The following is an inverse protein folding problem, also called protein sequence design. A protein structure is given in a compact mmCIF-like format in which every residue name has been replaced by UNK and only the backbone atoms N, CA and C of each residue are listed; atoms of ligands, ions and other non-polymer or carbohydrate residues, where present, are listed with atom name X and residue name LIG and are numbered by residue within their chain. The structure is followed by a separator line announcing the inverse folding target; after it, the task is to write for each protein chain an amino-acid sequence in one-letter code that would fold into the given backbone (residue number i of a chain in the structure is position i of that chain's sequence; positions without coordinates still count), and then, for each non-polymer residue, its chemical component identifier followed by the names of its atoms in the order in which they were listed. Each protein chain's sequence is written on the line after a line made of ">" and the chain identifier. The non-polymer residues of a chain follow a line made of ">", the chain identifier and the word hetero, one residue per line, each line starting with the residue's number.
data_IF_895391723165
#
_entry.id   IF_895391723165
#
_cell.length_a   1.000
_cell.length_b   1.000
_cell.length_c   1.000
_cell.angle_alpha   90.00
_cell.angle_beta   90.00
_cell.angle_gamma   90.00
#
_symmetry.space_group_name_H-M   'P 1'
#
loop_
_entity.id
_entity.type
_entity.pdbx_description
1 polymer ?
#
# COMPACT_ATOMS: atom_id res chain seq x y z
N UNK A 1 20.98 -19.16 12.41
CA UNK A 1 20.28 -17.84 12.23
C UNK A 1 19.13 -18.62 10.34
N UNK A 2 18.59 -19.00 10.75
CA UNK A 2 17.76 -19.31 9.20
C UNK A 2 17.29 -18.25 8.43
N UNK A 3 17.64 -18.19 7.03
CA UNK A 3 17.90 -17.11 6.55
C UNK A 3 16.43 -16.59 5.91
N UNK A 4 16.10 -15.13 6.19
CA UNK A 4 14.63 -14.93 6.49
C UNK A 4 14.47 -14.67 4.55
N UNK A 5 12.89 -15.54 3.86
CA UNK A 5 13.07 -15.49 2.92
C UNK A 5 12.01 -13.93 2.26
N UNK A 6 12.82 -13.29 1.22
CA UNK A 6 11.57 -12.13 1.10
C UNK A 6 10.20 -11.91 0.12
N UNK A 7 9.32 -11.65 0.45
CA UNK A 7 7.88 -11.88 0.31
C UNK A 7 7.07 -10.90 -0.09
N UNK A 8 6.53 -10.70 -1.52
CA UNK A 8 6.14 -9.33 -1.99
C UNK A 8 4.49 -9.65 -1.42
N UNK A 9 4.04 -8.69 -0.71
CA UNK A 9 2.42 -9.14 -0.51
C UNK A 9 1.82 -8.14 -0.64
N UNK A 10 0.47 -8.20 -1.54
CA UNK A 10 -0.62 -7.29 -1.24
C UNK A 10 -2.16 -7.23 -1.33
N UNK A 11 -2.91 -6.49 -0.81
CA UNK A 11 -3.96 -7.30 -0.31
C UNK A 11 -5.15 -6.08 -1.00
N UNK A 12 -5.66 -6.58 -1.38
CA UNK A 12 -7.18 -5.69 -2.20
C UNK A 12 -8.53 -6.18 -2.42
N UNK A 13 -9.56 -5.85 -2.47
CA UNK A 13 -10.63 -6.34 -3.23
C UNK A 13 -10.43 -7.12 -4.39
N UNK A 14 -11.15 -8.08 -4.94
CA UNK A 14 -11.04 -9.10 -5.57
C UNK A 14 -12.03 -8.20 -6.48
N UNK A 15 -12.07 -6.73 -7.33
CA UNK A 15 -12.67 -6.34 -8.31
C UNK A 15 -12.07 -6.46 -9.47
N UNK A 16 -12.76 -5.64 -10.59
CA UNK A 16 -12.30 -5.17 -11.90
C UNK A 16 -11.34 -4.57 -12.05
N UNK A 17 -11.30 -3.01 -10.99
CA UNK A 17 -10.57 -2.18 -10.45
C UNK A 17 -9.06 -2.49 -10.42
N UNK A 18 -9.33 -3.95 -9.29
CA UNK A 18 -7.81 -3.67 -9.27
C UNK A 18 -7.37 -4.96 -9.68
N UNK A 19 -7.81 -5.90 -10.65
CA UNK A 19 -7.29 -6.89 -11.32
C UNK A 19 -6.31 -6.30 -12.20
N UNK A 20 -6.73 -5.61 -13.01
CA UNK A 20 -6.01 -5.14 -14.17
C UNK A 20 -4.92 -4.82 -14.16
N UNK A 21 -4.80 -3.66 -12.27
CA UNK A 21 -3.54 -3.19 -11.75
C UNK A 21 -2.39 -4.59 -11.21
N UNK A 22 -2.95 -5.18 -10.77
CA UNK A 22 -2.25 -6.98 -10.26
C UNK A 22 -1.70 -7.17 -11.55
N UNK A 23 -2.53 -7.27 -12.76
CA UNK A 23 -2.15 -7.80 -13.99
C UNK A 23 -0.65 -7.37 -14.34
N UNK A 24 -1.28 -6.02 -13.96
CA UNK A 24 -0.01 -4.81 -14.84
C UNK A 24 1.60 -5.16 -13.60
N UNK A 25 1.20 -5.19 -12.33
CA UNK A 25 2.18 -5.29 -11.18
C UNK A 25 2.80 -6.88 -11.41
N UNK A 26 2.07 -7.87 -11.38
CA UNK A 26 2.90 -9.06 -11.93
C UNK A 26 3.72 -9.40 -12.87
N UNK A 27 2.95 -8.52 -13.71
CA UNK A 27 4.35 -8.79 -15.43
C UNK A 27 5.47 -8.03 -15.32
N UNK A 28 5.09 -6.85 -14.66
CA UNK A 28 6.56 -5.99 -14.34
C UNK A 28 6.87 -6.40 -12.91
N UNK A 29 6.52 -7.40 -12.04
CA UNK A 29 7.62 -8.13 -11.03
C UNK A 29 8.42 -8.82 -11.40
N UNK A 30 7.93 -9.82 -12.33
CA UNK A 30 8.49 -11.20 -12.99
C UNK A 30 9.54 -10.40 -13.96
N UNK A 31 9.63 -9.62 -15.39
CA UNK A 31 10.27 -8.80 -15.75
C UNK A 31 11.61 -8.22 -14.99
N UNK A 32 11.31 -7.73 -13.95
CA UNK A 32 12.51 -6.99 -12.71
C UNK A 32 12.41 -8.36 -12.27
N UNK A 33 12.21 -9.53 -12.24
CA UNK A 33 13.52 -10.44 -11.70
C UNK A 33 12.82 -10.94 -10.54
N UNK A 34 11.63 -10.63 -9.73
CA UNK A 34 11.12 -11.15 -8.49
C UNK A 34 10.56 -12.29 -9.04
N UNK A 35 10.94 -13.36 -8.29
CA UNK A 35 10.44 -15.12 -8.17
C UNK A 35 9.09 -15.15 -7.85
N UNK A 36 8.42 -15.38 -8.63
CA UNK A 36 6.50 -15.70 -8.67
C UNK A 36 5.94 -16.31 -7.51
N UNK A 37 6.89 -17.44 -7.09
CA UNK A 37 6.89 -18.22 -5.82
C UNK A 37 6.55 -17.18 -4.35
N UNK A 38 7.56 -16.01 -4.42
CA UNK A 38 7.72 -14.88 -3.55
C UNK A 38 6.51 -14.16 -3.60
N UNK A 39 5.47 -13.87 -4.31
CA UNK A 39 4.23 -13.45 -4.64
C UNK A 39 2.80 -13.97 -3.95
N UNK A 40 2.63 -13.30 -3.03
CA UNK A 40 1.40 -13.10 -2.49
C UNK A 40 0.05 -12.60 -2.80
N UNK A 41 -0.88 -12.56 -3.91
CA UNK A 41 -1.98 -12.03 -3.97
C UNK A 41 -2.84 -12.28 -3.47
N UNK A 42 -3.37 -11.40 -1.95
CA UNK A 42 -4.12 -11.50 -1.14
C UNK A 42 -5.31 -10.73 -1.64
N UNK A 43 -6.81 -10.95 -1.76
CA UNK A 43 -8.22 -11.09 -2.47
C UNK A 43 -9.19 -10.73 -0.98
N UNK A 44 -9.81 -9.66 -1.15
CA UNK A 44 -11.27 -9.99 -0.45
C UNK A 44 -12.28 -10.39 -1.86
N UNK A 45 -12.83 -11.51 -1.57
CA UNK A 45 -13.83 -11.45 -2.51
C UNK A 45 -15.10 -11.88 -2.07
N UNK A 46 -15.96 -10.34 -2.62
CA UNK A 46 -17.24 -10.28 -2.40
C UNK A 46 -18.16 -11.00 -2.40
N UNK A 47 -19.29 -11.29 -1.41
CA UNK A 47 -20.60 -12.13 -1.34
C UNK A 47 -19.80 -13.74 -1.33
N UNK A 48 -18.70 -13.81 -1.32
CA UNK A 48 -18.24 -15.32 -0.98
C UNK A 48 -17.79 -15.82 -2.20
N UNK A 49 -17.70 -15.05 -3.61
CA UNK A 49 -17.66 -15.43 -4.94
C UNK A 49 -15.99 -14.98 -5.58
N UNK A 50 -15.66 -15.70 -5.83
CA UNK A 50 -14.14 -15.40 -6.80
C UNK A 50 -15.08 -14.46 -7.98
N UNK A 51 -14.82 -13.57 -8.82
CA UNK A 51 -14.84 -13.25 -10.46
C UNK A 51 -14.10 -13.46 -10.97
N UNK A 52 -14.84 -13.97 -12.14
CA UNK A 52 -14.37 -14.68 -13.80
C UNK A 52 -12.68 -13.65 -13.81
N UNK A 53 -12.64 -12.53 -14.00
CA UNK A 53 -11.56 -12.11 -14.15
C UNK A 53 -10.17 -12.59 -13.12
N UNK A 54 -10.53 -13.13 -11.84
CA UNK A 54 -9.34 -13.09 -10.92
C UNK A 54 -9.08 -14.21 -10.86
N UNK A 55 -10.08 -15.12 -11.25
CA UNK A 55 -9.86 -16.96 -11.97
C UNK A 55 -9.51 -16.92 -12.76
N UNK A 56 -8.91 -16.01 -14.04
CA UNK A 56 -8.41 -15.97 -14.97
C UNK A 56 -6.96 -15.48 -14.60
N UNK A 57 -7.15 -14.94 -13.60
CA UNK A 57 -5.22 -14.24 -13.12
C UNK A 57 -4.27 -15.58 -12.55
N UNK A 58 -5.56 -15.81 -11.75
CA UNK A 58 -4.79 -17.08 -10.89
C UNK A 58 -4.53 -18.33 -11.45
N UNK A 59 -5.74 -18.52 -12.48
CA UNK A 59 -4.73 -19.69 -13.53
C UNK A 59 -3.83 -19.89 -14.80
N UNK A 60 -3.93 -18.18 -15.13
CA UNK A 60 -2.69 -17.72 -16.22
C UNK A 60 -1.25 -17.46 -15.33
N UNK A 61 -0.92 -16.55 -14.12
CA UNK A 61 0.13 -16.40 -13.19
C UNK A 61 0.67 -17.39 -12.46
N UNK A 62 1.94 -17.98 -12.65
CA UNK A 62 2.78 -18.90 -11.46
C UNK A 62 2.42 -18.02 -9.92
N UNK A 63 2.18 -17.61 -9.73
CA UNK A 63 2.11 -16.62 -8.31
C UNK A 63 0.92 -17.36 -7.90
N UNK A 64 1.29 -16.94 -6.03
CA UNK A 64 -0.18 -17.33 -5.07
C UNK A 64 -1.10 -16.39 -5.32
N UNK A 65 -2.41 -16.82 -5.13
CA UNK A 65 -3.76 -16.27 -5.20
C UNK A 65 -4.26 -16.51 -4.16
N UNK A 66 -5.01 -15.92 -2.98
CA UNK A 66 -5.62 -16.24 -1.80
C UNK A 66 -6.72 -15.57 -1.83
N UNK A 67 -7.74 -15.61 -1.54
CA UNK A 67 -9.37 -15.33 -1.69
C UNK A 67 -9.96 -15.35 0.21
N UNK A 68 -9.78 -14.44 0.70
CA UNK A 68 -10.52 -14.39 2.17
C UNK A 68 -12.10 -14.02 1.86
N UNK A 69 -13.18 -13.94 2.58
CA UNK A 69 -14.36 -13.28 2.72
C UNK A 69 -14.09 -12.24 4.08
N UNK A 70 -15.02 -11.33 4.48
CA UNK A 70 -15.03 -10.16 5.06
C UNK A 70 -15.70 -10.50 6.36
N UNK A 71 -14.91 -10.51 7.44
CA UNK A 71 -14.73 -10.83 8.67
C UNK A 71 -14.82 -9.50 9.48
N UNK A 72 -14.55 -8.78 9.03
CA UNK A 72 -14.94 -7.47 9.72
C UNK A 72 -16.17 -6.97 10.45
N UNK A 73 -15.81 -7.14 12.34
CA UNK A 73 -17.28 -6.56 13.00
C UNK A 73 -17.83 -4.86 12.89
N UNK A 74 -16.76 -4.40 12.52
CA UNK A 74 -16.92 -2.84 11.75
C UNK A 74 -16.42 -2.30 10.71
N UNK A 75 -16.88 -1.48 9.69
CA UNK A 75 -17.13 -1.28 8.11
C UNK A 75 -17.05 0.27 8.21
N UNK A 76 -16.76 1.20 9.44
CA UNK A 76 -16.82 2.32 9.28
C UNK A 76 -15.78 2.74 8.05
N UNK A 77 -14.23 2.57 7.81
CA UNK A 77 -13.37 2.94 6.85
C UNK A 77 -13.25 1.65 6.03
N UNK A 78 -13.40 2.07 4.56
CA UNK A 78 -13.44 0.67 3.76
C UNK A 78 -11.80 0.22 3.19
N UNK A 79 -11.27 0.52 3.38
CA UNK A 79 -9.66 0.25 3.66
C UNK A 79 -9.04 -1.06 4.62
N UNK A 80 -9.91 -0.64 5.42
CA UNK A 80 -9.60 -2.17 7.10
C UNK A 80 -9.80 -3.42 6.48
N UNK A 81 -10.44 -3.71 4.84
CA UNK A 81 -10.50 -4.98 4.46
C UNK A 81 -8.77 -5.42 4.08
N UNK A 82 -8.35 -4.43 4.03
CA UNK A 82 -6.80 -5.14 3.62
C UNK A 82 -6.34 -5.54 4.92
N UNK A 83 -6.02 -5.08 6.27
CA UNK A 83 -5.72 -5.72 6.98
C UNK A 83 -7.06 -6.97 7.75
N UNK A 84 -7.69 -6.90 7.37
CA UNK A 84 -8.97 -7.74 7.34
C UNK A 84 -8.60 -9.06 6.86
N UNK A 85 -7.79 -9.05 5.58
CA UNK A 85 -7.62 -9.62 4.91
C UNK A 85 -6.15 -11.11 5.41
N UNK A 86 -5.37 -9.29 5.51
CA UNK A 86 -4.12 -10.04 5.54
C UNK A 86 -4.02 -10.80 6.94
N UNK A 87 -4.78 -11.00 8.46
CA UNK A 87 -4.51 -11.15 9.63
C UNK A 87 -5.21 -12.87 9.62
N UNK A 88 -6.40 -12.70 7.96
CA UNK A 88 -6.78 -14.50 8.09
C UNK A 88 -5.52 -15.23 7.18
N UNK A 89 -4.77 -14.02 6.56
CA UNK A 89 -3.79 -14.88 5.45
C UNK A 89 -2.52 -15.19 6.47
N UNK A 90 -2.15 -14.44 7.51
CA UNK A 90 -1.04 -14.78 8.79
C UNK A 90 -1.58 -15.73 9.52
N UNK A 91 -2.67 -16.18 10.02
CA UNK A 91 -3.34 -17.55 10.40
C UNK A 91 -3.11 -18.54 9.76
N UNK A 92 -3.58 -18.13 8.35
CA UNK A 92 -3.29 -19.62 7.57
C UNK A 92 -2.02 -19.68 7.64
N UNK A 93 -0.86 -19.15 7.39
CA UNK A 93 0.39 -18.95 7.18
C UNK A 93 0.93 -18.32 8.12
N UNK A 94 1.59 -18.98 9.18
CA UNK A 94 1.86 -18.49 10.04
C UNK A 94 3.80 -17.84 10.36
N UNK A 95 3.79 -18.81 9.25
CA UNK A 95 5.30 -18.93 9.33
C UNK A 95 5.84 -17.98 7.90
N UNK A 96 5.24 -16.61 7.94
CA UNK A 96 4.76 -15.48 7.48
C UNK A 96 5.66 -14.24 8.56
N UNK A 97 5.27 -14.58 9.90
CA UNK A 97 5.89 -14.08 10.44
C UNK A 97 7.86 -14.22 10.74
N UNK A 98 8.38 -15.26 10.23
CA UNK A 98 9.78 -15.58 10.02
C UNK A 98 10.02 -14.63 8.63
N UNK A 99 9.57 -14.39 7.92
CA UNK A 99 9.79 -13.77 6.68
C UNK A 99 10.50 -12.01 6.61
N UNK A 100 11.07 -11.52 5.51
CA UNK A 100 10.58 -10.02 5.01
C UNK A 100 9.64 -9.97 4.22
N UNK A 101 8.64 -9.33 4.33
CA UNK A 101 7.45 -9.01 3.37
C UNK A 101 7.16 -7.46 3.05
N UNK A 102 7.58 -7.68 1.93
CA UNK A 102 7.37 -6.62 0.81
C UNK A 102 6.15 -5.97 0.88
N UNK A 103 5.39 -5.54 1.91
CA UNK A 103 3.62 -4.54 2.06
C UNK A 103 3.40 -3.94 0.66
N UNK A 104 2.51 -4.34 -0.18
CA UNK A 104 2.41 -2.77 -1.36
C UNK A 104 1.20 -3.02 -1.66
N UNK A 105 1.10 -1.74 -2.78
CA UNK A 105 -0.12 -1.39 -3.32
C UNK A 105 -0.32 -2.39 -4.68
N UNK A 106 -1.50 -2.82 -4.66
CA UNK A 106 -1.67 -3.37 -6.66
C UNK A 106 -1.22 -1.96 -7.96
N UNK A 107 -1.03 -0.91 -7.31
CA UNK A 107 -0.16 -0.31 -8.33
C UNK A 107 1.03 0.71 -8.56
N UNK A 108 2.10 -0.47 -8.39
CA UNK A 108 3.05 -0.32 -8.22
C UNK A 108 3.70 -0.97 -9.47
N UNK A 109 4.76 -0.34 -9.94
CA UNK A 109 5.95 -0.97 -10.48
C UNK A 109 7.39 -0.85 -10.19
N UNK A 110 8.24 -1.82 -10.66
CA UNK A 110 9.54 -1.09 -10.78
C UNK A 110 10.08 -0.71 -11.80
N UNK A 111 11.19 0.07 -11.42
CA UNK A 111 11.97 0.64 -12.90
C UNK A 111 12.87 -0.06 -12.72
N UNK A 112 13.54 -0.60 -11.64
CA UNK A 112 14.57 -1.54 -11.85
C UNK A 112 14.86 -3.01 -11.37
N UNK A 113 15.54 -3.82 -11.69
CA UNK A 113 15.65 -5.44 -11.15
C UNK A 113 15.44 -5.51 -9.77
N UNK A 114 15.34 -5.89 -8.80
CA UNK A 114 14.63 -5.92 -7.86
C UNK A 114 15.75 -6.26 -6.86
N UNK A 115 17.07 -7.63 -7.58
CA UNK A 115 18.13 -7.27 -7.10
C UNK A 115 18.98 -6.28 -6.71
N UNK A 116 18.98 -5.10 -7.64
CA UNK A 116 19.69 -3.78 -7.47
C UNK A 116 19.63 -2.77 -6.30
N UNK A 117 18.58 -3.04 -5.47
CA UNK A 117 18.01 -2.10 -4.75
C UNK A 117 17.70 -2.63 -3.37
N UNK A 118 16.66 -4.43 -3.29
CA UNK A 118 16.71 -5.05 -2.11
C UNK A 118 18.02 -5.89 -1.76
N UNK A 119 18.61 -5.04 -0.68
CA UNK A 119 20.04 -6.18 -0.44
C UNK A 119 19.59 -6.74 0.40
N UNK A 120 20.82 -8.06 1.05
CA UNK A 120 20.27 -8.98 2.04
C UNK A 120 20.50 -8.59 3.07
N UNK A 121 21.38 -7.61 3.22
CA UNK A 121 21.22 -6.80 5.05
C UNK A 121 19.72 -6.37 5.22
N UNK A 122 19.30 -5.57 4.43
CA UNK A 122 17.80 -5.01 4.22
C UNK A 122 16.74 -6.53 5.14
N UNK A 123 17.19 -7.37 4.35
CA UNK A 123 16.16 -8.64 4.37
C UNK A 123 16.32 -9.14 5.51
N UNK A 124 17.98 -9.02 5.95
CA UNK A 124 18.53 -10.19 7.68
C UNK A 124 18.56 -9.18 8.85
N UNK A 125 18.32 -7.99 8.54
CA UNK A 125 18.12 -6.96 9.67
C UNK A 125 16.59 -7.03 10.68
N UNK A 126 16.45 -6.61 11.51
CA UNK A 126 14.88 -6.24 12.06
C UNK A 126 14.37 -4.53 11.92
N UNK A 127 14.86 -4.37 10.67
CA UNK A 127 14.66 -2.86 10.79
C UNK A 127 13.30 -2.76 9.53
N UNK A 128 12.53 -2.25 9.53
CA UNK A 128 11.53 -1.80 9.09
C UNK A 128 11.85 -0.87 8.01
N UNK A 129 11.37 -1.09 6.80
CA UNK A 129 12.24 0.25 5.82
C UNK A 129 10.94 0.37 5.12
N UNK A 130 10.92 1.77 4.08
CA UNK A 130 9.96 2.26 4.00
C UNK A 130 9.84 3.73 3.10
N UNK A 131 9.45 4.61 2.37
CA UNK A 131 10.07 5.87 1.54
C UNK A 131 9.08 6.43 2.82
N UNK A 132 10.21 7.79 2.22
CA UNK A 132 9.93 9.05 3.32
C UNK A 132 8.51 9.47 3.10
N UNK A 133 7.62 9.50 4.11
CA UNK A 133 5.98 10.03 4.54
C UNK A 133 5.87 11.17 5.00
N UNK A 134 6.60 12.10 6.05
CA UNK A 134 6.95 12.77 7.25
C UNK A 134 6.15 13.98 6.10
N UNK A 135 5.80 14.27 5.32
CA UNK A 135 5.22 15.49 5.29
C UNK A 135 3.65 15.45 4.84
N UNK A 136 3.30 14.31 5.35
CA UNK A 136 2.11 13.71 5.47
C UNK A 136 1.16 12.89 6.59
N UNK A 137 2.33 12.31 7.19
CA UNK A 137 1.72 10.99 8.33
C UNK A 137 2.57 11.12 9.37
N UNK A 138 3.54 12.07 9.60
CA UNK A 138 4.55 12.54 10.44
C UNK A 138 3.79 13.36 11.64
N UNK A 139 4.22 13.21 12.55
CA UNK A 139 4.35 13.83 14.21
C UNK A 139 4.05 15.26 14.10
N UNK A 140 4.59 16.02 13.20
CA UNK A 140 4.80 17.13 12.96
C UNK A 140 3.18 17.87 11.65
N UNK A 141 2.73 16.68 10.72
CA UNK A 141 2.33 17.34 10.38
C UNK A 141 0.40 16.86 10.73
N UNK A 142 0.81 16.17 11.80
CA UNK A 142 -0.37 15.70 12.46
C UNK A 142 -0.78 16.67 13.02
N UNK A 143 0.39 17.23 14.21
CA UNK A 143 0.54 18.34 15.18
C UNK A 143 0.00 19.87 15.08
N UNK A 144 -0.10 20.32 13.09
CA UNK A 144 0.01 20.82 12.54
C UNK A 144 -2.02 20.92 12.15
N UNK A 145 -2.38 19.65 12.22
CA UNK A 145 -3.73 19.79 12.68
C UNK A 145 -4.66 20.22 13.39
N UNK A 146 -3.86 20.08 14.69
CA UNK A 146 -4.17 20.72 16.02
C UNK A 146 -3.80 19.45 17.30
N UNK A 147 -3.17 19.85 18.22
CA UNK A 147 -2.37 19.75 19.27
C UNK A 147 -3.84 17.68 19.64
N UNK A 148 -4.97 18.18 19.96
CA UNK A 148 -6.13 17.74 20.46
C UNK A 148 -6.24 16.31 19.28
N UNK A 149 -5.90 16.92 18.11
CA UNK A 149 -5.87 15.54 16.55
C UNK A 149 -4.74 14.31 17.30
N UNK A 150 -3.60 14.90 17.32
CA UNK A 150 -2.54 14.43 17.98
C UNK A 150 -2.69 13.72 19.47
N UNK A 151 -3.08 14.33 20.28
CA UNK A 151 -3.72 13.29 21.41
C UNK A 151 -4.59 12.18 21.31
N UNK A 152 -6.17 13.14 20.44
CA UNK A 152 -7.30 11.46 19.98
C UNK A 152 -6.61 10.74 19.29
N UNK A 153 -5.26 10.79 18.25
CA UNK A 153 -4.54 9.83 17.69
C UNK A 153 -3.59 8.55 18.75
N UNK A 154 -2.99 9.50 19.84
CA UNK A 154 -2.46 8.59 20.96
C UNK A 154 -3.11 7.70 21.73
N UNK A 155 -4.27 8.35 22.57
CA UNK A 155 -5.42 7.64 22.77
C UNK A 155 -6.16 6.40 22.36
N UNK A 156 -5.86 6.38 20.78
CA UNK A 156 -6.70 5.55 20.33
C UNK A 156 -5.60 4.27 19.74
N UNK A 157 -4.44 4.85 20.16
CA UNK A 157 -3.27 3.47 19.70
C UNK A 157 -3.15 3.02 21.02
N UNK A 158 -2.89 3.65 22.00
CA UNK A 158 -2.57 4.01 23.43
C UNK A 158 -0.71 4.15 23.15
N UNK A 159 -0.20 4.87 22.44
CA UNK A 159 0.77 5.23 22.16
C UNK A 159 1.77 6.55 22.73
N UNK A 160 2.48 6.35 23.86
CA UNK A 160 3.05 7.54 24.01
C UNK A 160 3.48 8.77 23.09
N UNK A 161 3.12 10.27 23.09
CA UNK A 161 3.23 11.21 22.39
C UNK A 161 4.77 11.19 22.33
N UNK A 162 5.58 11.00 23.31
CA UNK A 162 6.96 11.09 22.76
C UNK A 162 7.23 10.18 22.04
N UNK A 163 6.70 8.67 22.12
CA UNK A 163 7.36 7.51 20.93
C UNK A 163 7.15 8.27 19.35
N UNK A 164 6.28 8.91 19.22
CA UNK A 164 5.43 9.31 17.70
C UNK A 164 6.46 10.62 17.34
N UNK A 165 6.85 11.34 18.30
CA UNK A 165 7.67 12.80 18.02
C UNK A 165 9.38 12.38 18.04
N UNK A 166 9.55 11.33 19.04
CA UNK A 166 11.16 10.46 18.60
C UNK A 166 11.54 10.02 17.02
N UNK A 167 10.29 9.43 16.79
CA UNK A 167 9.96 9.13 15.57
C UNK A 167 9.50 10.01 14.38
N UNK A 168 10.08 11.12 14.20
CA UNK A 168 9.82 12.13 13.26
C UNK A 168 9.91 11.84 12.30
N UNK A 169 11.73 11.52 11.88
CA UNK A 169 12.40 10.97 11.14
C UNK A 169 12.57 9.52 10.65
N UNK A 170 11.49 8.89 11.22
CA UNK A 170 11.25 7.70 10.99
C UNK A 170 9.97 7.16 10.35
N UNK A 171 8.86 8.07 9.64
CA UNK A 171 7.36 8.27 9.74
C UNK A 171 7.63 7.57 7.80
N UNK A 172 7.65 6.19 7.71
CA UNK A 172 7.44 5.39 6.66
C UNK A 172 5.86 5.04 6.05
N UNK A 173 6.27 4.88 4.81
CA UNK A 173 4.95 4.75 4.35
C UNK A 173 4.79 4.06 2.57
N UNK A 174 3.62 4.25 2.32
CA UNK A 174 3.37 3.63 1.06
C UNK A 174 3.64 2.25 0.36
N UNK A 175 4.52 1.43 0.96
CA UNK A 175 5.48 0.55 0.55
C UNK A 175 6.25 0.40 1.89
N UNK A 176 6.10 -1.21 2.25
CA UNK A 176 7.23 -1.42 3.73
C UNK A 176 7.96 -3.01 3.61
N UNK A 177 9.13 -2.56 3.94
CA UNK A 177 9.35 -3.67 3.93
C UNK A 177 9.73 -4.04 5.59
N UNK A 178 8.96 -5.29 5.73
CA UNK A 178 8.71 -5.37 7.44
C UNK A 178 8.93 -6.99 7.90
N UNK A 179 9.23 -7.01 9.15
CA UNK A 179 9.26 -8.02 9.44
C UNK A 179 8.59 -8.25 10.95
N UNK A 180 8.34 -9.75 11.05
CA UNK A 180 7.88 -10.08 12.37
C UNK A 180 6.47 -9.49 12.41
N UNK A 181 5.79 -9.05 11.65
CA UNK A 181 4.57 -8.78 11.35
C UNK A 181 3.59 -10.22 11.44
N UNK A 182 2.67 -10.09 13.06
CA UNK A 182 2.21 -11.21 13.39
C UNK A 182 0.51 -11.13 12.84
N UNK A 183 0.40 -12.81 13.43
CA UNK A 183 -1.63 -12.46 13.03
C UNK A 183 -1.96 -10.54 13.72
N UNK A 184 -2.03 -11.45 15.37
CA UNK A 184 -2.22 -10.09 16.20
C UNK A 184 -2.02 -8.74 15.65
N UNK A 185 -1.22 -8.74 15.28
CA UNK A 185 -0.47 -7.24 14.34
C UNK A 185 -1.76 -6.74 13.86
N UNK A 186 -1.93 -7.92 12.67
CA UNK A 186 -2.72 -7.26 11.46
C UNK A 186 -4.50 -7.21 12.14
N UNK A 187 -4.54 -7.88 13.21
CA UNK A 187 -6.19 -8.20 14.10
C UNK A 187 -6.36 -6.41 14.68
N UNK A 188 -4.80 -5.98 15.41
CA UNK A 188 -4.57 -4.51 16.08
C UNK A 188 -5.29 -2.99 14.89
N UNK A 189 -4.08 -3.79 13.63
CA UNK A 189 -4.01 -2.46 12.61
C UNK A 189 -5.99 -2.39 12.20
N UNK A 190 -6.40 -3.59 11.65
CA UNK A 190 -7.85 -3.39 11.38
C UNK A 190 -8.92 -2.46 12.50
N UNK A 191 -8.82 -3.10 13.67
CA UNK A 191 -9.41 -2.44 14.49
C UNK A 191 -9.03 -1.48 14.84
N UNK A 192 -7.69 -0.56 15.03
CA UNK A 192 -6.99 1.02 15.36
C UNK A 192 -7.38 1.65 13.87
N UNK A 193 -7.70 1.20 12.93
CA UNK A 193 -7.50 2.19 11.62
C UNK A 193 -9.55 2.19 11.88
N UNK A 194 -9.92 1.68 12.05
CA UNK A 194 -11.66 1.62 11.92
C UNK A 194 -12.02 2.92 12.59
N UNK A 195 -11.23 2.34 14.30
CA UNK A 195 -11.46 3.30 15.51
C UNK A 195 -10.71 4.78 14.79
N UNK A 196 -9.80 4.81 14.43
CA UNK A 196 -9.34 5.93 14.00
C UNK A 196 -10.24 6.63 13.01
N UNK A 197 -10.34 5.84 12.00
CA UNK A 197 -11.20 6.57 10.73
C UNK A 197 -12.62 7.70 11.64
N UNK A 198 -13.27 6.37 11.88
CA UNK A 198 -14.60 6.97 12.73
C UNK A 198 -14.13 8.13 13.35
N UNK A 199 -13.05 8.23 14.49
CA UNK A 199 -13.43 9.65 15.57
C UNK A 199 -12.73 10.23 14.94
N UNK A 200 -11.33 10.10 14.33
CA UNK A 200 -10.62 11.56 13.64
C UNK A 200 -11.89 12.04 12.73
N UNK A 201 -12.77 11.45 12.13
CA UNK A 201 -14.07 12.01 11.00
C UNK A 201 -14.74 12.84 11.83
N UNK A 202 -15.09 12.29 13.10
CA UNK A 202 -15.83 13.03 13.93
C UNK A 202 -14.91 14.57 14.78
N UNK A 203 -13.92 14.30 14.79
CA UNK A 203 -13.49 15.45 15.13
C UNK A 203 -13.14 16.59 14.19
N UNK A 204 -12.74 15.98 12.67
CA UNK A 204 -12.46 16.95 11.28
C UNK A 204 -13.78 17.64 11.01
N UNK A 205 -14.87 17.28 11.58
CA UNK A 205 -16.14 17.85 11.15
C UNK A 205 -16.75 18.74 12.14
N UNK A 206 -16.34 18.40 14.06
CA UNK A 206 -16.72 19.19 14.81
C UNK A 206 -15.44 20.51 14.33
N UNK A 207 -14.03 20.47 14.11
CA UNK A 207 -13.16 21.35 13.62
C UNK A 207 -14.03 22.29 12.92
N UNK A 208 -14.42 21.79 10.94
CA UNK A 208 -15.14 22.08 10.21
C UNK A 208 -16.15 23.45 10.61
N UNK A 209 -17.25 22.39 11.41
CA UNK A 209 -18.08 23.35 11.65
C UNK A 209 -17.83 24.78 12.86
N UNK A 210 -16.87 24.86 13.46
CA UNK A 210 -16.22 25.79 14.35
C UNK A 210 -15.81 26.74 13.23
N UNK A 211 -14.64 26.19 12.32
CA UNK A 211 -13.71 26.86 11.16
C UNK A 211 -14.20 26.15 10.29
N UNK A 212 -14.70 26.94 9.15
CA UNK A 212 -15.12 26.18 7.38
C UNK A 212 -13.63 26.24 7.05
N UNK A 213 -12.69 26.84 7.51
CA UNK A 213 -11.56 26.92 6.76
C UNK A 213 -10.08 26.71 7.44
N UNK A 214 -10.94 25.01 8.47
CA UNK A 214 -10.02 24.17 8.71
C UNK A 214 -9.39 23.42 7.61
N UNK A 215 -8.36 23.32 7.54
CA UNK A 215 -7.46 21.82 7.03
C UNK A 215 -7.80 20.70 8.06
N UNK A 216 -8.20 19.44 7.41
CA UNK A 216 -8.44 18.63 8.14
C UNK A 216 -7.34 17.74 8.42
N UNK A 217 -7.56 16.84 8.74
CA UNK A 217 -6.43 15.63 8.74
C UNK A 217 -6.26 14.96 7.86
N UNK A 218 -6.02 14.62 6.95
CA UNK A 218 -6.20 13.08 5.39
C UNK A 218 -6.36 11.86 6.27
N UNK A 219 -7.66 11.74 6.88
CA UNK A 219 -8.17 10.43 7.54
C UNK A 219 -8.34 8.98 6.78
N UNK A 220 -8.25 9.24 5.33
CA UNK A 220 -8.41 8.29 4.10
C UNK A 220 -6.95 7.39 4.30
N UNK A 221 -5.94 7.99 5.14
CA UNK A 221 -4.52 7.48 5.30
C UNK A 221 -4.54 6.46 7.27
N UNK A 222 -5.95 6.41 7.18
CA UNK A 222 -5.90 5.51 8.88
C UNK A 222 -5.06 3.89 8.53
N UNK A 223 -5.18 3.69 7.96
CA UNK A 223 -4.86 2.26 7.43
C UNK A 223 -2.99 2.71 7.67
N UNK A 224 -2.50 3.01 7.42
CA UNK A 224 -1.12 4.33 7.24
C UNK A 224 -0.84 4.07 8.41
N UNK A 225 -1.16 4.73 8.95
CA UNK A 225 -0.90 5.04 10.73
C UNK A 225 -1.23 4.42 11.34
N UNK A 226 -2.14 3.34 11.07
CA UNK A 226 -2.45 1.88 11.98
C UNK A 226 -1.18 1.05 11.87
N UNK A 227 -0.58 0.50 10.67
CA UNK A 227 0.86 -0.24 9.88
C UNK A 227 1.45 0.61 11.20
N UNK A 228 1.92 2.12 10.97
CA UNK A 228 3.13 2.45 11.12
C UNK A 228 3.35 2.12 12.57
N UNK A 229 2.12 3.34 13.72
CA UNK A 229 2.22 3.07 14.94
C UNK A 229 2.25 2.10 15.74
N UNK A 230 1.48 1.04 15.39
CA UNK A 230 1.42 0.01 16.06
C UNK A 230 2.60 -0.96 15.54
N UNK A 231 3.50 -0.32 14.88
CA UNK A 231 4.64 -1.24 14.52
C UNK A 231 6.17 -0.67 15.57
N UNK A 232 5.84 1.01 15.57
CA UNK A 232 6.39 1.55 16.79
C UNK A 232 6.02 0.96 18.58
N UNK A 233 4.85 0.88 18.87
CA UNK A 233 4.08 0.24 19.77
C UNK A 233 4.80 -1.04 20.21
N UNK A 234 5.07 -2.00 18.92
CA UNK A 234 5.39 -3.24 19.36
C UNK A 234 7.03 -3.47 19.30
N UNK A 235 8.10 -2.06 18.94
CA UNK A 235 9.23 -1.52 19.41
C UNK A 235 10.22 -2.04 17.78
N UNK A 236 9.37 -2.25 17.17
CA UNK A 236 9.74 -2.52 16.10
C UNK A 236 10.89 -1.11 15.31
N UNK A 237 11.66 -0.73 15.11
CA UNK A 237 12.50 0.68 14.14
C UNK A 237 12.01 0.18 12.88
N UNK A 238 11.84 1.73 12.93
CA UNK A 238 11.35 1.87 11.34
C UNK A 238 12.40 2.86 10.73
N UNK A 239 12.86 3.21 9.76
CA UNK A 239 13.90 3.68 9.34
C UNK A 239 13.76 4.34 7.11
N UNK A 240 13.18 5.37 7.02
CA UNK A 240 13.51 5.85 5.90
C UNK A 240 14.85 5.59 4.76
N UNK A 241 14.08 4.89 3.82
CA UNK A 241 15.41 3.97 3.05
C UNK A 241 15.46 4.59 1.68
N UNK A 242 16.76 5.04 1.06
CA UNK A 242 16.91 5.91 -0.10
C UNK A 242 16.32 4.79 -1.56
N UNK A 243 16.33 3.59 -1.43
CA UNK A 243 16.28 2.96 -1.85
C UNK A 243 14.22 2.26 -2.18
N UNK A 244 13.90 2.49 -1.18
CA UNK A 244 12.78 2.54 -0.91
C UNK A 244 11.55 3.51 -1.30
N UNK A 245 11.97 4.76 -1.63
CA UNK A 245 11.39 5.77 -2.34
C UNK A 245 10.89 5.56 -3.75
N UNK A 246 9.92 6.47 -3.99
CA UNK A 246 9.25 5.78 -5.10
C UNK A 246 8.65 7.65 -5.52
N UNK A 247 8.74 6.63 -7.11
CA UNK A 247 7.73 8.50 -7.91
C UNK A 247 5.91 8.13 -7.97
N UNK A 248 5.87 9.12 -8.22
CA UNK A 248 4.35 9.33 -8.66
C UNK A 248 4.00 9.47 -9.72
N UNK A 249 2.63 9.39 -10.35
CA UNK A 249 2.01 9.09 -11.35
C UNK A 249 1.87 10.82 -11.77
N UNK A 250 2.25 11.95 -11.51
CA UNK A 250 2.46 12.91 -11.34
C UNK A 250 4.26 13.60 -11.41
N UNK A 251 4.97 12.54 -11.26
CA UNK A 251 6.63 12.51 -11.16
C UNK A 251 7.32 12.79 -12.98
N UNK A 252 8.08 13.36 -12.51
CA UNK A 252 8.85 13.37 -14.15
C UNK A 252 9.08 11.78 -14.42
N UNK A 253 9.47 11.46 -15.51
CA UNK A 253 10.16 10.32 -16.56
C UNK A 253 11.65 10.46 -15.67
N UNK A 254 12.27 10.99 -15.39
CA UNK A 254 13.64 11.21 -14.81
C UNK A 254 13.69 10.67 -13.24
N UNK A 255 12.62 11.25 -12.36
CA UNK A 255 12.11 10.46 -11.66
C UNK A 255 11.94 8.97 -11.28
N UNK A 256 11.16 8.61 -12.79
CA UNK A 256 11.09 7.24 -12.41
C UNK A 256 11.89 6.35 -12.73
N UNK A 257 13.24 6.85 -13.61
CA UNK A 257 14.42 6.19 -14.07
C UNK A 257 15.74 6.57 -12.91
N UNK A 258 15.48 7.54 -11.70
CA UNK A 258 16.24 7.78 -10.72
C UNK A 258 15.90 7.00 -9.32
N UNK A 259 14.27 6.44 -9.50
CA UNK A 259 14.04 5.67 -8.01
C UNK A 259 13.69 4.45 -8.70
N UNK A 260 13.23 3.35 -7.58
CA UNK A 260 13.16 2.24 -7.80
C UNK A 260 11.71 1.12 -8.09
N UNK A 261 11.09 2.31 -7.36
CA UNK A 261 9.47 2.13 -7.45
C UNK A 261 8.44 3.32 -8.36
N UNK A 262 7.58 3.12 -8.89
CA UNK A 262 6.83 4.07 -9.71
C UNK A 262 5.25 3.73 -8.83
N UNK A 263 4.78 4.31 -8.25
CA UNK A 263 3.54 4.40 -7.29
C UNK A 263 2.53 4.77 -8.41
N UNK A 264 1.53 4.51 -9.24
CA UNK A 264 0.31 4.84 -9.52
C UNK A 264 -0.66 5.41 -8.72
N UNK A 265 -0.52 6.78 -8.03
CA UNK A 265 -0.88 7.48 -7.23
C UNK A 265 -0.49 9.07 -7.72
N UNK A 266 -1.82 10.09 -6.59
CA UNK A 266 -1.30 11.28 -7.08
C UNK A 266 -2.03 12.15 -8.15
N UNK A 267 -2.52 11.25 -8.85
CA UNK A 267 -3.30 11.78 -10.51
C UNK A 267 -4.60 12.07 -9.97
N UNK A 268 -5.14 13.15 -10.08
CA UNK A 268 -6.90 13.34 -9.35
C UNK A 268 -7.62 13.62 -10.42
N UNK A 269 -7.25 13.87 -11.58
CA UNK A 269 -8.30 14.17 -12.64
C UNK A 269 -7.89 13.27 -14.43
N UNK A 270 -8.64 13.68 -14.87
CA UNK A 270 -8.35 12.73 -16.76
C UNK A 270 -7.75 13.91 -17.11
N UNK A 271 -7.81 15.44 -17.07
CA UNK A 271 -7.51 16.20 -17.66
C UNK A 271 -5.99 16.58 -17.25
N UNK A 272 -4.64 15.90 -16.74
CA UNK A 272 -3.74 16.05 -16.52
C UNK A 272 -2.92 15.84 -17.47
N UNK A 273 -3.33 15.19 -18.78
CA UNK A 273 -2.39 14.73 -19.32
C UNK A 273 -1.39 13.58 -19.02
N UNK A 274 -1.84 13.51 -18.03
CA UNK A 274 -1.84 11.73 -16.76
C UNK A 274 -2.45 10.47 -17.12
N UNK A 275 -1.77 9.14 -16.72
CA UNK A 275 -2.91 8.24 -17.00
C UNK A 275 -3.62 8.08 -15.39
N UNK A 276 -5.05 8.40 -15.71
CA UNK A 276 -6.20 8.41 -14.32
C UNK A 276 -7.03 7.37 -14.08
N UNK A 277 -6.06 6.49 -13.14
CA UNK A 277 -7.21 5.28 -13.12
C UNK A 277 -7.90 4.84 -12.59
N UNK A 278 -8.51 5.76 -11.96
CA UNK A 278 -10.19 5.95 -11.42
C UNK A 278 -11.13 6.08 -12.99
N UNK A 279 -10.74 6.30 -14.17
CA UNK A 279 -11.65 5.88 -15.14
C UNK A 279 -11.97 4.55 -15.34
N UNK A 280 -10.79 3.81 -14.75
CA UNK A 280 -11.06 2.08 -15.59
C UNK A 280 -11.61 1.24 -14.09
N UNK A 281 -12.52 2.14 -13.18
CA UNK A 281 -13.24 1.04 -12.05
C UNK A 281 -13.78 -0.17 -12.82
N UNK A 282 -14.53 -0.17 -13.50
CA UNK A 282 -15.88 -0.95 -14.19
C UNK A 282 -15.22 -1.42 -15.77
N UNK A 283 -13.62 -0.75 -15.98
CA UNK A 283 -13.07 -1.06 -17.40
C UNK A 283 -11.90 -1.63 -17.83
N UNK A 284 -11.22 -2.29 -18.57
CA UNK A 284 -9.97 -2.20 -18.82
C UNK A 284 -9.57 -1.13 -19.41
N UNK A 285 -8.26 -0.52 -19.26
CA UNK A 285 -7.07 0.37 -19.82
C UNK A 285 -6.27 -0.25 -20.78
N UNK A 286 -7.03 -1.09 -21.73
CA UNK A 286 -6.19 -2.14 -22.69
C UNK A 286 -6.66 -1.60 -24.05
N UNK A 287 -6.18 -1.80 -25.10
CA UNK A 287 -5.80 -1.23 -26.82
C UNK A 287 -6.60 0.05 -26.84
N UNK A 288 -6.33 0.93 -25.67
CA UNK A 288 -6.86 2.26 -25.56
C UNK A 288 -5.35 3.08 -26.07
N UNK A 289 -5.41 4.25 -27.26
CA UNK A 289 -4.70 5.14 -27.16
C UNK A 289 -4.62 6.07 -26.66
N UNK A 290 -4.21 6.23 -25.50
CA UNK A 290 -4.14 7.30 -24.48
C UNK A 290 -2.97 8.61 -24.86
N UNK A 291 -3.24 9.63 -25.04
CA UNK A 291 -2.07 10.71 -25.16
C UNK A 291 -1.55 11.10 -23.62
N UNK A 292 -0.46 10.57 -23.33
CA UNK A 292 0.22 10.77 -22.01
C UNK A 292 1.29 11.83 -22.14
N UNK A 293 1.51 12.38 -21.04
CA UNK A 293 2.98 13.30 -21.63
C UNK A 293 3.98 12.74 -21.44
N UNK A 294 4.94 12.61 -22.70
CA UNK A 294 6.09 11.62 -22.56
C UNK A 294 7.11 11.76 -21.16
N UNK A 295 7.20 13.21 -21.02
CA UNK A 295 7.75 13.43 -19.96
C UNK A 295 7.55 13.09 -18.37
N UNK A 296 6.24 12.40 -18.57
CA UNK A 296 6.22 12.05 -17.07
C UNK A 296 6.08 10.08 -16.60
N UNK A 297 6.10 10.42 -15.37
CA UNK A 297 6.20 8.69 -14.76
C UNK A 297 5.15 7.93 -14.96
N UNK A 298 3.78 8.37 -15.39
CA UNK A 298 2.63 7.79 -15.59
C UNK A 298 2.31 7.58 -16.97
N UNK A 299 3.31 7.85 -18.17
CA UNK A 299 3.74 7.54 -19.12
C UNK A 299 4.63 6.03 -19.09
N UNK A 300 5.34 5.79 -17.58
CA UNK A 300 5.77 4.51 -18.00
C UNK A 300 4.96 3.65 -17.20
N UNK A 301 4.24 3.85 -16.22
CA UNK A 301 3.10 3.25 -16.54
C UNK A 301 2.46 2.73 -17.38
N UNK A 302 1.41 3.66 -17.88
CA UNK A 302 0.99 3.38 -19.12
C UNK A 302 1.57 2.20 -20.19
N UNK A 303 3.05 3.09 -20.40
CA UNK A 303 3.78 1.85 -21.12
C UNK A 303 4.18 0.43 -20.84
N UNK A 304 3.77 0.33 -19.41
CA UNK A 304 3.50 -0.74 -18.76
C UNK A 304 2.27 -1.78 -19.10
N UNK A 305 1.21 -0.76 -19.57
CA UNK A 305 -0.11 -1.60 -19.54
C UNK A 305 -0.09 -1.86 -20.90
N UNK A 306 0.52 -1.37 -22.14
CA UNK A 306 0.43 -1.84 -23.59
C UNK A 306 1.36 -2.95 -23.75
N UNK A 307 2.46 -2.65 -22.54
CA UNK A 307 3.12 -4.53 -22.96
C UNK A 307 2.13 -5.69 -22.23
N UNK A 308 1.16 -5.10 -21.39
CA UNK A 308 0.50 -6.18 -20.63
C UNK A 308 -0.92 -6.36 -21.48
N UNK A 309 -1.48 -5.68 -22.22
CA UNK A 309 -2.80 -5.58 -23.07
C UNK A 309 -2.47 -6.67 -24.35
N UNK A 310 -0.89 -7.13 -24.78
CA UNK A 310 -0.66 -7.75 -25.50
C UNK A 310 -0.45 -9.28 -25.29
N UNK A 311 -1.05 -9.92 -23.82
CA UNK A 311 -0.81 -10.88 -23.57
C UNK A 311 -1.96 -11.09 -22.30
N UNK A 312 -2.63 -10.18 -22.25
CA UNK A 312 -3.42 -10.21 -20.97
C UNK A 312 -4.72 -11.31 -21.11
N UNK A 313 -4.60 -11.86 -19.83
CA UNK A 313 -5.73 -12.94 -19.83
C UNK A 313 -7.56 -12.18 -19.62
N UNK A 314 -7.69 -10.93 -19.29
CA UNK A 314 -8.61 -10.08 -18.58
C UNK A 314 -9.33 -9.84 -20.39
N UNK A 315 -10.56 -10.00 -20.07
CA UNK A 315 -11.52 -9.74 -21.48
C UNK A 315 -12.14 -8.81 -21.24
#
# INVERSE_FOLDING_TARGET
>A
MLLRQLRFVSAQPATKYYAWQVEVMLNNFIEMGVNPNQIDVVCWKQNGVVPEEWSALANNYPVRFFFYDDTRETRHYISSIRPNILKQHWKAYPALEDDAIFYHDSDIIFSKPIKEWITDEMIADDIWYGSDTRWYIAHSYIKGKGEDVLDAMCDIFGIDKQVVEDNEMNAIGAQYLMKGATYDYWDLVEKRCEVLFKDITALNNEKKRIDPTHHELQIWCSDMWAVLWLAWQMGAETRCHPNMEFSWGTSTSDDFHRLNIMHNAGVTSPNEGLFYKAQYMNSYPYNLDLKINEGSASKKYYEQIQKVEKITCLK
#
